data_IF_357902102470
#
_entry.id   IF_357902102470
#
_cell.length_a   1.000
_cell.length_b   1.000
_cell.length_c   1.000
_cell.angle_alpha   90.00
_cell.angle_beta   90.00
_cell.angle_gamma   90.00
#
_symmetry.space_group_name_H-M   'P 1'
#
loop_
_entity.id
_entity.type
_entity.pdbx_description
1 polymer ?
#
# COMPACT_ATOMS: atom_id res chain seq x y z
N UNK A 1 4.02 -16.78 -24.85
CA UNK A 1 4.02 -17.68 -24.24
C UNK A 1 2.37 -18.73 -24.67
N UNK A 2 2.66 -19.54 -25.91
CA UNK A 2 1.24 -20.46 -26.28
C UNK A 2 2.55 -21.55 -26.82
N UNK A 3 3.10 -22.39 -26.21
CA UNK A 3 3.56 -23.71 -27.19
C UNK A 3 3.34 -24.61 -26.51
N UNK A 4 2.80 -24.83 -25.03
CA UNK A 4 2.36 -26.12 -24.12
C UNK A 4 0.98 -26.16 -23.58
N UNK A 5 -0.23 -26.06 -24.30
CA UNK A 5 -1.52 -25.98 -23.83
C UNK A 5 -2.05 -26.42 -22.36
N UNK A 6 -1.59 -25.21 -21.71
CA UNK A 6 -1.76 -24.82 -20.26
C UNK A 6 -2.78 -23.65 -20.64
N UNK A 7 -3.61 -23.65 -20.14
CA UNK A 7 -4.24 -21.83 -20.28
C UNK A 7 -3.83 -21.37 -18.97
N UNK A 8 -3.05 -19.96 -19.10
CA UNK A 8 -3.25 -19.32 -17.99
C UNK A 8 -4.30 -19.21 -17.09
N UNK A 9 -4.46 -19.38 -15.81
CA UNK A 9 -4.92 -19.14 -14.87
C UNK A 9 -4.63 -17.55 -14.26
N UNK A 10 -5.34 -17.21 -13.51
CA UNK A 10 -5.57 -15.63 -12.76
C UNK A 10 -3.77 -15.37 -12.01
N UNK A 11 -3.33 -16.86 -11.44
CA UNK A 11 -2.46 -16.49 -10.53
C UNK A 11 -1.42 -16.10 -11.78
N UNK A 12 -1.11 -16.86 -12.92
CA UNK A 12 -0.40 -16.79 -13.74
C UNK A 12 -0.31 -15.38 -14.46
N UNK A 13 -1.25 -14.74 -14.43
CA UNK A 13 -1.53 -13.39 -15.12
C UNK A 13 -1.30 -12.67 -13.67
N UNK A 14 -1.10 -12.60 -12.34
CA UNK A 14 -1.46 -11.79 -11.50
C UNK A 14 0.53 -11.71 -11.14
N UNK A 15 1.44 -13.16 -11.61
CA UNK A 15 2.85 -13.02 -11.08
C UNK A 15 3.34 -12.09 -12.35
N UNK A 16 2.48 -12.46 -13.89
CA UNK A 16 3.37 -11.84 -14.96
C UNK A 16 2.80 -9.87 -14.64
N UNK A 17 1.96 -9.13 -14.28
CA UNK A 17 2.00 -7.91 -13.59
C UNK A 17 2.53 -7.92 -12.80
N UNK A 18 2.83 -8.33 -11.50
CA UNK A 18 3.83 -8.31 -10.34
C UNK A 18 5.17 -8.25 -10.91
N UNK A 19 5.39 -8.77 -12.01
CA UNK A 19 6.99 -8.67 -12.22
C UNK A 19 7.30 -7.50 -13.12
N UNK A 20 6.30 -7.37 -13.84
CA UNK A 20 6.05 -5.95 -14.85
C UNK A 20 6.66 -5.11 -13.88
N UNK A 21 5.16 -4.58 -12.93
CA UNK A 21 5.25 -3.54 -12.12
C UNK A 21 6.79 -3.55 -11.84
N UNK A 22 7.40 -4.20 -10.45
CA UNK A 22 8.85 -4.25 -10.35
C UNK A 22 9.61 -3.37 -10.79
N UNK A 23 9.68 -4.13 -12.30
CA UNK A 23 10.43 -3.76 -12.95
C UNK A 23 10.04 -2.46 -13.46
N UNK A 24 8.86 -1.51 -13.58
CA UNK A 24 8.34 -0.19 -13.66
C UNK A 24 7.41 -0.30 -15.12
N UNK A 25 7.49 -1.63 -15.96
CA UNK A 25 6.94 -1.93 -17.46
C UNK A 25 5.48 -1.87 -17.12
N UNK A 26 4.57 -0.19 -16.76
CA UNK A 26 3.74 -0.42 -16.23
C UNK A 26 2.81 -0.82 -18.29
N UNK A 27 3.24 -0.49 -18.85
CA UNK A 27 2.53 -0.45 -19.81
C UNK A 27 2.84 -2.24 -20.57
N UNK A 28 3.49 -2.73 -20.53
CA UNK A 28 3.17 -4.68 -20.16
C UNK A 28 2.45 -5.16 -19.49
N UNK A 29 2.66 -4.60 -18.09
CA UNK A 29 1.57 -4.71 -17.22
C UNK A 29 0.10 -4.78 -17.34
N UNK A 30 -0.20 -3.29 -17.48
CA UNK A 30 -1.79 -3.25 -18.47
C UNK A 30 -1.84 -3.94 -19.88
N UNK A 31 -1.01 -4.41 -20.98
CA UNK A 31 -1.27 -5.40 -21.90
C UNK A 31 -1.82 -6.81 -21.22
N UNK A 32 -0.84 -7.07 -20.06
CA UNK A 32 -1.13 -8.61 -19.73
C UNK A 32 -2.95 -8.52 -18.65
N UNK A 33 -3.24 -7.43 -18.28
CA UNK A 33 -4.41 -7.42 -18.06
C UNK A 33 -5.70 -7.56 -18.91
N UNK A 34 -5.02 -6.69 -19.90
CA UNK A 34 -6.10 -6.73 -21.50
C UNK A 34 -6.34 -7.72 -22.15
N UNK A 35 -5.00 -8.59 -21.66
CA UNK A 35 -4.95 -10.36 -22.44
C UNK A 35 -5.59 -11.14 -20.78
N UNK A 36 -5.94 -11.11 -20.05
CA UNK A 36 -6.40 -12.02 -18.91
C UNK A 36 -7.97 -11.71 -18.73
N UNK A 37 -8.21 -10.35 -19.24
CA UNK A 37 -9.82 -10.04 -19.48
C UNK A 37 -10.53 -10.15 -20.17
N UNK A 38 -9.17 -10.60 -21.67
CA UNK A 38 -9.73 -11.37 -23.12
C UNK A 38 -9.93 -12.89 -23.30
N UNK A 39 -9.18 -13.78 -22.14
CA UNK A 39 -9.06 -14.42 -22.14
C UNK A 39 -10.39 -14.90 -21.11
N UNK A 40 -11.22 -14.41 -20.78
CA UNK A 40 -12.58 -14.40 -19.88
C UNK A 40 -11.66 -14.41 -18.27
N UNK A 41 -10.70 -14.07 -18.00
CA UNK A 41 -10.16 -13.73 -16.25
C UNK A 41 -10.40 -12.53 -15.98
N UNK A 42 -10.99 -12.02 -14.25
CA UNK A 42 -11.00 -10.68 -14.39
C UNK A 42 -10.03 -10.46 -13.41
N UNK A 43 -9.38 -9.00 -13.37
CA UNK A 43 -8.79 -8.50 -12.47
C UNK A 43 -9.07 -8.62 -10.94
N UNK A 44 -8.70 -8.92 -9.91
CA UNK A 44 -8.89 -8.94 -8.75
C UNK A 44 -8.07 -7.87 -7.87
N UNK A 45 -8.80 -8.20 -6.67
CA UNK A 45 -7.93 -7.49 -5.17
C UNK A 45 -6.23 -7.50 -5.49
N UNK A 46 -5.81 -8.83 -5.42
CA UNK A 46 -4.50 -9.40 -5.61
C UNK A 46 -3.61 -8.40 -6.96
N UNK A 47 -4.70 -8.70 -7.84
CA UNK A 47 -4.30 -7.93 -9.22
C UNK A 47 -3.80 -6.56 -9.48
N UNK A 48 -4.93 -5.93 -8.47
CA UNK A 48 -4.63 -4.18 -8.20
C UNK A 48 -4.09 -3.82 -7.68
N UNK A 49 -3.50 -4.92 -6.30
CA UNK A 49 -2.49 -4.11 -5.17
C UNK A 49 -1.06 -4.60 -5.78
N UNK A 50 -0.77 -5.26 -6.37
CA UNK A 50 0.38 -5.21 -7.84
C UNK A 50 0.56 -4.23 -8.57
N UNK A 51 -0.30 -3.81 -9.27
CA UNK A 51 -0.21 -2.10 -9.89
C UNK A 51 -0.05 -0.92 -8.79
N UNK A 52 -1.10 -0.69 -7.95
CA UNK A 52 -0.84 0.28 -6.68
C UNK A 52 0.86 -0.46 -6.52
N UNK A 53 1.00 -1.49 -5.77
CA UNK A 53 2.38 -0.76 -5.01
C UNK A 53 3.45 -0.68 -6.00
N UNK A 54 3.56 -0.76 -7.23
CA UNK A 54 4.55 -0.97 -8.94
C UNK A 54 4.30 0.75 -8.78
N UNK A 55 2.99 1.22 -9.28
CA UNK A 55 3.05 2.63 -9.33
C UNK A 55 3.85 3.15 -7.79
N UNK A 56 3.44 3.08 -6.62
CA UNK A 56 3.91 3.49 -5.36
C UNK A 56 5.69 3.33 -5.56
N UNK A 57 6.02 2.46 -5.70
CA UNK A 57 7.96 2.01 -5.89
C UNK A 57 8.28 3.01 -6.76
N UNK A 58 7.51 3.93 -7.66
CA UNK A 58 8.08 4.53 -8.51
C UNK A 58 7.90 5.68 -8.71
N UNK A 59 7.44 6.24 -7.21
CA UNK A 59 6.80 7.19 -7.07
C UNK A 59 5.51 7.83 -7.48
N UNK A 60 4.89 7.11 -8.35
CA UNK A 60 3.64 7.50 -9.28
C UNK A 60 2.33 7.72 -8.13
N UNK A 61 2.16 8.28 -6.96
CA UNK A 61 1.43 8.46 -6.27
C UNK A 61 -0.02 8.62 -6.69
N UNK A 62 -0.18 9.41 -7.53
CA UNK A 62 -1.46 10.28 -8.38
C UNK A 62 -2.23 8.72 -9.44
N UNK A 63 -1.34 8.10 -9.84
CA UNK A 63 -1.28 6.60 -10.35
C UNK A 63 -2.12 5.63 -9.46
N UNK A 64 -1.19 5.40 -8.67
CA UNK A 64 -1.88 4.64 -7.50
C UNK A 64 -3.44 5.01 -6.83
N UNK A 65 -3.86 5.84 -6.52
CA UNK A 65 -5.07 6.33 -6.33
C UNK A 65 -6.00 6.41 -7.20
N UNK A 66 -5.20 6.34 -8.50
CA UNK A 66 -6.86 6.26 -9.16
C UNK A 66 -7.36 4.62 -9.56
N UNK A 67 -6.00 3.36 -9.47
CA UNK A 67 -6.07 2.73 -9.35
C UNK A 67 -7.08 1.81 -7.83
N UNK A 68 -6.84 2.73 -7.14
CA UNK A 68 -7.62 2.56 -5.90
C UNK A 68 -9.10 2.71 -6.21
N UNK A 69 -9.56 4.14 -6.93
CA UNK A 69 -10.58 3.93 -7.60
C UNK A 69 -11.14 3.39 -8.09
N UNK A 70 -10.73 3.22 -9.27
CA UNK A 70 -10.86 1.99 -10.45
C UNK A 70 -11.51 0.77 -9.78
N UNK A 71 -10.81 0.38 -8.97
CA UNK A 71 -11.18 -1.04 -7.80
C UNK A 71 -12.13 -0.35 -7.39
N UNK A 72 -13.02 0.35 -6.42
CA UNK A 72 -13.96 0.53 -6.25
C UNK A 72 -15.22 0.64 -6.76
N UNK A 73 -14.65 1.43 -8.24
CA UNK A 73 -15.69 1.73 -9.47
C UNK A 73 -16.10 0.50 -9.87
N UNK A 74 -15.16 -0.54 -9.93
CA UNK A 74 -15.46 -2.31 -10.30
C UNK A 74 -16.63 -2.65 -9.11
N UNK A 75 -16.59 -2.05 -8.57
CA UNK A 75 -16.92 -3.14 -6.89
C UNK A 75 -16.13 -4.14 -6.20
N UNK A 76 -14.81 -3.95 -6.77
CA UNK A 76 -13.83 -4.51 -5.69
C UNK A 76 -13.54 -3.58 -4.38
N UNK A 77 -13.27 -4.34 -3.65
CA UNK A 77 -13.26 -3.88 -2.00
C UNK A 77 -11.57 -3.40 -1.80
N UNK A 78 -10.71 -2.41 -1.91
CA UNK A 78 -9.55 -2.14 -1.06
C UNK A 78 -9.77 -2.41 0.44
N UNK A 79 -8.18 -3.39 0.42
CA UNK A 79 -7.75 -4.31 2.17
C UNK A 79 -7.18 -3.40 2.52
N UNK A 80 -6.63 -4.27 3.28
CA UNK A 80 -5.96 -3.91 4.58
C UNK A 80 -4.44 -3.19 3.62
N UNK A 81 -4.27 -4.57 3.16
CA UNK A 81 -2.87 -4.14 1.99
C UNK A 81 -2.92 -3.14 1.17
N UNK A 82 -3.82 -3.06 0.71
CA UNK A 82 -3.60 -1.86 -0.38
C UNK A 82 -3.68 -0.33 0.53
N UNK A 83 -4.60 0.28 1.49
CA UNK A 83 -4.68 1.06 2.29
C UNK A 83 -2.64 0.95 2.81
N UNK A 84 -2.41 0.14 3.91
CA UNK A 84 -1.01 -0.09 3.95
C UNK A 84 0.12 0.39 3.04
N UNK A 85 0.07 -0.03 2.01
CA UNK A 85 0.94 0.06 0.77
C UNK A 85 0.79 1.71 0.40
N UNK A 86 -0.41 2.29 0.58
CA UNK A 86 -0.87 3.84 0.14
C UNK A 86 -0.27 4.64 0.52
N UNK A 87 -0.56 4.43 2.81
CA UNK A 87 -0.16 4.96 3.70
C UNK A 87 1.28 5.21 3.19
N UNK A 88 1.60 4.19 3.42
CA UNK A 88 4.15 4.19 3.54
C UNK A 88 4.19 5.03 2.12
N UNK A 89 3.19 4.73 0.83
CA UNK A 89 3.94 5.75 -0.32
C UNK A 89 3.31 7.51 0.08
N UNK A 90 2.58 8.07 1.08
CA UNK A 90 2.62 9.01 0.94
C UNK A 90 3.21 9.63 1.91
N UNK A 91 3.56 8.48 3.06
CA UNK A 91 4.82 9.62 4.34
C UNK A 91 6.19 8.85 3.53
N UNK A 92 6.83 8.88 2.05
CA UNK A 92 7.70 8.68 1.91
C UNK A 92 7.53 10.02 0.92
N UNK A 93 6.41 10.41 0.30
CA UNK A 93 6.60 11.20 -0.30
C UNK A 93 6.11 12.55 0.52
N UNK A 94 6.29 12.52 1.63
CA UNK A 94 6.08 13.65 2.54
C UNK A 94 4.94 14.22 3.24
N UNK A 95 3.84 13.65 2.55
CA UNK A 95 2.61 13.76 2.71
C UNK A 95 1.61 12.87 3.48
N UNK A 96 2.24 13.70 4.96
CA UNK A 96 1.93 12.84 6.42
C UNK A 96 -0.06 13.17 6.47
N UNK A 97 -0.37 14.32 6.64
CA UNK A 97 -1.76 14.58 6.62
C UNK A 97 -2.59 13.65 5.42
N UNK A 98 -1.96 13.14 4.29
CA UNK A 98 -2.71 12.54 3.31
C UNK A 98 -2.83 10.96 3.61
N UNK A 99 -1.61 10.79 3.88
CA UNK A 99 -1.55 9.17 5.26
C UNK A 99 -2.46 9.21 5.95
N UNK A 100 -2.66 10.26 7.04
CA UNK A 100 -3.33 10.55 7.96
C UNK A 100 -5.03 9.79 7.97
N UNK A 101 -5.36 10.41 6.52
CA UNK A 101 -6.70 10.70 6.11
C UNK A 101 -7.31 8.88 5.55
N UNK A 102 -5.98 8.30 4.68
CA UNK A 102 -6.22 6.86 4.55
C UNK A 102 -6.44 6.14 5.86
N UNK A 103 -5.65 6.49 6.32
CA UNK A 103 -5.28 5.62 8.01
C UNK A 103 -6.79 5.80 8.91
N UNK A 104 -7.32 6.79 8.94
CA UNK A 104 -8.62 6.94 9.89
C UNK A 104 -10.01 6.36 8.90
N UNK A 105 -9.74 6.48 7.25
CA UNK A 105 -10.60 5.90 6.43
C UNK A 105 -10.90 4.38 6.73
N UNK A 106 -9.40 3.66 6.82
CA UNK A 106 -9.69 2.13 7.47
C UNK A 106 -10.60 1.30 8.51
N UNK A 107 -10.75 2.24 9.12
CA UNK A 107 -11.69 2.68 10.33
C UNK A 107 -12.92 2.59 10.58
N UNK A 108 -12.96 3.46 9.32
CA UNK A 108 -14.58 3.82 8.85
C UNK A 108 -14.94 2.67 8.02
N UNK A 109 -14.42 1.50 7.54
CA UNK A 109 -14.33 0.67 6.38
C UNK A 109 -14.29 -0.78 7.05
N UNK A 110 -14.24 -0.68 8.27
CA UNK A 110 -13.90 -2.04 8.91
C UNK A 110 -12.55 -2.63 8.98
N UNK A 111 -11.64 -2.24 8.43
CA UNK A 111 -10.96 -2.52 8.21
C UNK A 111 -9.36 -2.56 8.81
N UNK A 112 -9.02 -3.51 9.50
CA UNK A 112 -8.07 -4.09 10.82
C UNK A 112 -6.44 -3.20 10.16
N UNK A 113 -6.33 -2.42 10.84
CA UNK A 113 -4.78 -1.83 11.10
C UNK A 113 -4.10 -2.95 11.38
N UNK A 114 -2.40 -3.06 10.96
CA UNK A 114 -1.91 -3.88 11.34
C UNK A 114 -0.75 -3.80 11.91
N UNK A 115 0.78 -4.49 12.15
CA UNK A 115 1.83 -3.63 12.18
C UNK A 115 2.37 -2.76 11.30
N UNK A 116 2.11 -3.27 10.26
CA UNK A 116 2.94 -2.27 9.14
C UNK A 116 2.40 -1.55 8.72
N UNK A 117 1.40 -1.04 8.85
CA UNK A 117 0.33 -0.15 9.04
C UNK A 117 0.65 1.21 9.82
N UNK A 118 1.03 0.62 11.05
CA UNK A 118 1.22 1.91 11.94
C UNK A 118 2.53 1.88 12.01
N UNK A 119 3.48 1.32 11.48
CA UNK A 119 5.29 1.26 11.49
C UNK A 119 5.27 2.42 10.34
N UNK A 120 4.08 2.55 9.26
CA UNK A 120 4.51 3.37 8.09
C UNK A 120 3.97 4.98 8.83
N UNK A 121 2.94 5.11 9.74
CA UNK A 121 2.51 6.03 9.92
C UNK A 121 3.31 6.64 11.07
N UNK A 122 3.29 5.89 11.87
CA UNK A 122 4.51 6.39 13.22
C UNK A 122 5.69 6.69 12.75
N UNK A 123 6.28 6.09 11.65
CA UNK A 123 7.85 6.65 10.88
C UNK A 123 7.53 8.05 9.92
N UNK A 124 6.07 7.95 9.31
CA UNK A 124 5.84 9.08 8.83
C UNK A 124 5.54 10.71 9.58
N UNK A 125 5.08 10.18 10.98
CA UNK A 125 4.90 11.42 11.86
C UNK A 125 6.26 11.93 12.77
N UNK A 126 6.59 10.72 13.15
CA UNK A 126 8.27 10.82 13.85
C UNK A 126 9.78 11.81 12.32
N UNK A 127 9.43 11.33 11.09
CA UNK A 127 10.13 12.66 10.13
C UNK A 127 9.52 13.60 9.90
N UNK A 128 7.90 13.82 10.47
CA UNK A 128 7.39 15.63 10.04
C UNK A 128 7.41 16.28 11.20
N UNK A 129 8.09 15.34 12.08
CA UNK A 129 8.14 16.42 13.81
C UNK A 129 7.39 16.31 14.35
N UNK A 130 6.42 15.29 13.92
CA UNK A 130 4.92 15.22 14.93
C UNK A 130 5.15 14.34 15.91
N UNK A 131 5.86 14.48 16.84
CA UNK A 131 6.51 13.46 17.94
C UNK A 131 5.16 12.95 18.75
N UNK A 132 4.70 13.75 19.39
CA UNK A 132 3.61 13.52 20.26
C UNK A 132 2.23 12.64 19.71
N UNK A 133 2.00 12.77 17.95
CA UNK A 133 1.15 12.00 17.64
C UNK A 133 1.76 10.96 17.05
N UNK A 134 2.66 10.87 16.88
CA UNK A 134 3.77 9.41 16.77
C UNK A 134 3.49 8.60 17.93
N UNK A 135 3.89 9.27 19.08
CA UNK A 135 3.69 8.25 20.40
C UNK A 135 2.27 8.06 21.14
N UNK A 136 1.26 8.93 20.33
CA UNK A 136 0.09 8.53 20.25
C UNK A 136 -0.42 7.15 19.59
N UNK A 137 -0.06 7.19 18.36
CA UNK A 137 0.03 5.92 17.61
C UNK A 137 0.57 4.94 18.13
N UNK A 138 1.80 5.03 18.80
CA UNK A 138 2.02 3.80 19.53
C UNK A 138 1.50 2.99 20.89
N UNK A 139 1.06 4.29 20.99
CA UNK A 139 0.15 3.80 22.58
C UNK A 139 -1.11 2.92 22.41
N UNK A 140 -1.69 3.62 20.95
CA UNK A 140 -2.54 2.85 20.23
C UNK A 140 -2.30 1.71 19.54
N UNK A 141 -1.72 1.16 18.67
CA UNK A 141 -1.01 0.14 18.43
C UNK A 141 -0.85 -0.74 19.74
N UNK A 142 -0.57 -0.49 21.23
CA UNK A 142 0.36 -1.49 21.90
C UNK A 142 -1.15 -2.06 22.43
N UNK A 143 -2.13 -1.08 22.48
CA UNK A 143 -3.92 -1.25 22.85
C UNK A 143 -4.32 -2.51 22.71
N UNK A 144 -3.73 -2.39 21.38
CA UNK A 144 -4.87 -3.14 19.89
C UNK A 144 -4.06 -4.47 19.94
N UNK A 145 -2.97 -4.63 21.44
CA UNK A 145 -2.37 -6.04 21.32
C UNK A 145 -0.91 -6.34 20.28
N UNK A 146 -0.68 -5.66 19.57
CA UNK A 146 0.34 -5.57 18.73
C UNK A 146 1.39 -5.26 19.10
N UNK A 147 2.47 -5.69 18.83
CA UNK A 147 4.03 -6.05 19.32
C UNK A 147 4.72 -5.04 17.98
N UNK A 148 5.32 -3.40 18.37
CA UNK A 148 6.38 -2.66 17.61
C UNK A 148 7.40 -3.75 17.38
N UNK A 149 7.99 -3.05 16.23
CA UNK A 149 9.10 -3.61 15.51
C UNK A 149 10.19 -2.74 15.30
N UNK A 150 11.49 -3.18 15.51
CA UNK A 150 12.52 -2.43 15.48
C UNK A 150 12.76 -1.13 14.70
N UNK A 151 12.01 -0.72 13.80
CA UNK A 151 11.58 0.52 12.74
C UNK A 151 10.57 1.52 13.61
N UNK A 152 9.52 0.86 14.22
CA UNK A 152 8.85 2.19 15.56
C UNK A 152 10.02 2.58 16.17
N UNK A 153 10.65 1.42 17.16
CA UNK A 153 11.30 2.18 17.95
C UNK A 153 12.38 3.22 17.62
N UNK A 154 13.28 2.69 16.51
CA UNK A 154 13.54 3.94 16.28
C UNK A 154 13.71 5.12 15.33
N UNK A 155 12.49 5.19 14.72
CA UNK A 155 11.58 5.72 14.68
C UNK A 155 11.06 6.92 15.59
N UNK A 156 10.58 6.59 16.81
CA UNK A 156 10.03 7.01 18.03
C UNK A 156 11.46 7.90 18.65
N UNK A 157 12.50 7.08 18.86
CA UNK A 157 13.59 7.49 18.89
C UNK A 157 14.30 9.09 18.16
N UNK A 158 14.62 8.42 16.98
CA UNK A 158 14.80 9.73 16.22
C UNK A 158 14.17 11.09 16.19
N UNK A 159 12.83 10.89 16.49
CA UNK A 159 11.92 11.84 16.75
C UNK A 159 12.26 12.82 18.32
N UNK A 160 12.51 12.33 19.10
CA UNK A 160 13.07 12.56 20.54
C UNK A 160 14.22 13.72 20.22
N UNK A 161 15.03 13.58 19.37
CA UNK A 161 16.17 14.17 19.14
C UNK A 161 16.25 15.42 18.16
N UNK A 162 15.13 15.18 17.32
CA UNK A 162 14.44 16.39 16.40
C UNK A 162 14.06 17.58 17.10
N UNK A 163 12.91 17.20 18.18
CA UNK A 163 12.29 17.95 18.73
C UNK A 163 12.53 19.25 19.58
N UNK A 164 14.04 19.01 20.06
CA UNK A 164 14.95 19.75 21.05
C UNK A 164 15.55 20.32 20.20
N UNK A 165 16.02 21.53 18.57
CA UNK A 165 16.46 21.90 17.81
C UNK A 165 15.53 22.85 17.57
#
# INVERSE_FOLDING_TARGET
>A
MEERGVAPNVVCFTTLIDIFCKEGNFVEAKRVIQEMERKGERPNTVTYNALIDGYIKKGKMKEAHKLKKEMEDKGLMPDTYTYSSLIHGECIDGKVDEALKLFHEMYRRDLTRNIVTYTAMISGLSKDGRTDEAFKLYDEMKREGLTPDDRVYHSLVGSLHTAKS
#
